data_IF_211858808875
#
_entry.id   IF_211858808875
#
_cell.length_a   1.000
_cell.length_b   1.000
_cell.length_c   1.000
_cell.angle_alpha   90.00
_cell.angle_beta   90.00
_cell.angle_gamma   90.00
#
_symmetry.space_group_name_H-M   'P 1'
#
loop_
_entity.id
_entity.type
_entity.pdbx_description
1 polymer ?
#
# COMPACT_ATOMS: atom_id res chain seq x y z
N UNK A 1 10.29 -6.41 -8.94
CA UNK A 1 10.74 -5.02 -8.13
C UNK A 1 11.21 -6.13 -7.41
N UNK A 2 12.27 -5.80 -6.56
CA UNK A 2 13.41 -6.63 -5.71
C UNK A 2 12.77 -5.80 -4.26
N UNK A 3 13.09 -6.31 -3.06
CA UNK A 3 13.06 -6.00 -2.04
C UNK A 3 14.28 -4.67 -1.53
N UNK A 4 13.62 -3.87 -0.71
CA UNK A 4 14.56 -2.45 -1.05
C UNK A 4 14.73 -1.69 -2.38
N UNK A 5 13.93 -2.28 -3.26
CA UNK A 5 13.81 -1.28 -4.36
C UNK A 5 12.30 -0.25 -4.30
N UNK A 6 13.07 0.87 -4.54
CA UNK A 6 11.65 1.74 -4.39
C UNK A 6 11.13 1.36 -3.15
N UNK A 7 10.27 2.92 -3.21
CA UNK A 7 9.18 3.06 -1.84
C UNK A 7 8.19 1.49 -1.66
N UNK A 8 8.13 0.55 -2.49
CA UNK A 8 6.89 -0.71 -2.59
C UNK A 8 8.20 -2.04 -2.11
N UNK A 9 9.43 -1.94 -2.76
CA UNK A 9 10.27 -3.06 -2.32
C UNK A 9 10.98 -2.47 -0.95
N UNK A 10 10.93 -1.17 -0.72
CA UNK A 10 11.58 -0.90 0.78
C UNK A 10 10.33 -0.87 2.25
N UNK A 11 9.02 -0.79 1.37
CA UNK A 11 7.73 -1.37 1.85
C UNK A 11 8.31 -2.65 2.88
N UNK A 12 7.56 -3.22 1.50
CA UNK A 12 8.04 -5.13 1.81
C UNK A 12 9.24 -5.53 2.68
N UNK A 13 10.32 -4.89 2.34
CA UNK A 13 11.70 -4.91 3.28
C UNK A 13 11.38 -4.77 4.67
N UNK A 14 11.03 -3.23 5.19
CA UNK A 14 11.00 -3.01 6.08
C UNK A 14 9.60 -4.12 7.05
N UNK A 15 9.00 -4.27 6.35
CA UNK A 15 7.63 -4.84 7.05
C UNK A 15 6.56 -3.81 7.31
N UNK A 16 6.70 -2.45 6.99
CA UNK A 16 6.26 -1.20 7.98
C UNK A 16 5.65 -0.70 6.86
N UNK A 17 4.26 -0.27 7.28
CA UNK A 17 3.94 1.03 6.57
C UNK A 17 4.90 2.20 6.19
N UNK A 18 4.86 3.13 5.24
CA UNK A 18 5.53 4.42 4.81
C UNK A 18 4.81 5.13 4.15
N UNK A 19 4.31 6.52 4.86
CA UNK A 19 3.78 7.18 4.37
C UNK A 19 4.62 8.33 3.76
N UNK A 20 4.44 8.89 2.04
CA UNK A 20 5.27 9.74 1.15
C UNK A 20 4.32 10.91 1.64
N UNK A 21 4.41 12.12 1.85
CA UNK A 21 3.89 13.80 1.75
C UNK A 21 4.38 14.74 0.91
N UNK A 22 3.92 15.82 0.43
CA UNK A 22 4.30 16.71 -0.06
C UNK A 22 5.14 16.19 -2.01
N UNK A 23 4.54 14.75 -2.29
CA UNK A 23 4.84 14.93 -3.83
C UNK A 23 5.15 15.55 -4.74
N UNK A 24 6.20 15.45 -5.81
CA UNK A 24 6.26 16.44 -6.95
C UNK A 24 5.12 16.44 -7.83
N UNK A 25 4.69 17.58 -8.21
CA UNK A 25 3.83 17.65 -9.26
C UNK A 25 4.14 16.79 -10.84
N UNK A 26 5.37 16.23 -10.88
CA UNK A 26 5.40 15.39 -11.60
C UNK A 26 5.34 14.03 -11.94
N UNK A 27 5.17 13.85 -10.97
CA UNK A 27 4.44 12.47 -10.83
C UNK A 27 3.31 11.87 -11.36
N UNK A 28 3.03 10.63 -11.48
CA UNK A 28 2.12 9.71 -12.41
C UNK A 28 0.49 10.54 -11.42
N UNK A 29 -0.10 11.59 -11.98
CA UNK A 29 -1.53 12.00 -11.84
C UNK A 29 -2.73 10.71 -11.41
N UNK A 30 -3.63 11.07 -10.19
CA UNK A 30 -4.65 10.72 -10.21
C UNK A 30 -5.51 11.00 -11.52
N UNK A 31 -5.52 10.03 -11.94
CA UNK A 31 -7.24 10.21 -13.60
C UNK A 31 -8.38 9.83 -12.95
N UNK A 32 -9.15 10.95 -13.70
CA UNK A 32 -10.65 10.69 -13.45
C UNK A 32 -11.18 11.05 -14.80
N UNK A 33 -12.45 10.43 -14.80
CA UNK A 33 -12.92 10.98 -16.16
C UNK A 33 -13.13 12.41 -16.79
N UNK A 34 -13.55 13.72 -15.08
CA UNK A 34 -13.52 14.78 -15.08
C UNK A 34 -12.05 15.71 -14.60
N UNK A 35 -11.43 15.11 -14.36
CA UNK A 35 -10.13 15.65 -13.49
C UNK A 35 -8.75 15.01 -13.59
N UNK A 36 -7.51 15.41 -13.86
CA UNK A 36 -6.59 14.71 -13.81
C UNK A 36 -5.20 16.00 -12.85
N UNK A 37 -5.57 15.02 -11.90
CA UNK A 37 -4.11 15.46 -10.44
C UNK A 37 -3.57 15.11 -9.78
N UNK A 38 -2.03 15.31 -9.44
CA UNK A 38 -1.15 15.21 -8.56
C UNK A 38 -1.73 14.81 -7.67
N UNK A 39 -0.72 13.85 -6.99
CA UNK A 39 -1.59 13.28 -5.69
C UNK A 39 -0.48 13.75 -4.84
N UNK A 40 -0.92 14.29 -3.20
CA UNK A 40 -0.63 15.60 -2.43
C UNK A 40 0.05 14.34 -1.21
N UNK A 41 -0.52 13.05 -1.09
CA UNK A 41 -0.04 11.91 -0.29
C UNK A 41 -0.12 10.78 -0.73
N UNK A 42 0.90 9.55 -0.38
CA UNK A 42 0.95 8.64 -1.05
C UNK A 42 0.61 7.30 0.56
N UNK A 43 0.46 6.26 0.66
CA UNK A 43 0.81 5.73 1.56
C UNK A 43 1.20 3.87 1.23
N UNK A 44 2.01 3.25 1.72
CA UNK A 44 2.06 2.13 1.21
C UNK A 44 2.16 1.06 2.27
N UNK A 45 1.67 0.16 2.16
CA UNK A 45 1.00 -0.60 3.16
C UNK A 45 1.32 -2.24 2.63
N UNK A 46 2.26 -3.18 3.65
CA UNK A 46 2.77 -4.30 3.58
C UNK A 46 1.49 -4.90 4.15
N UNK A 47 1.35 -5.96 3.01
CA UNK A 47 0.10 -7.17 3.48
C UNK A 47 1.06 -8.49 3.88
N UNK A 48 0.47 -8.99 5.51
CA UNK A 48 1.57 -9.69 6.21
C UNK A 48 0.01 -10.79 6.67
N UNK A 49 0.85 -11.94 6.34
CA UNK A 49 0.44 -13.17 7.10
C UNK A 49 1.29 -13.80 7.71
N UNK A 50 1.13 -14.14 9.21
CA UNK A 50 2.78 -14.61 10.13
C UNK A 50 4.04 -13.69 9.79
N UNK A 51 4.10 -13.03 9.50
CA UNK A 51 5.23 -11.92 9.80
C UNK A 51 5.64 -12.42 7.86
N UNK A 52 5.26 -12.80 7.11
CA UNK A 52 5.71 -12.88 5.82
C UNK A 52 5.11 -12.47 4.68
N UNK A 53 5.62 -11.32 4.27
CA UNK A 53 4.54 -10.50 2.96
C UNK A 53 4.40 -10.90 2.09
N UNK A 54 3.01 -10.95 2.27
CA UNK A 54 2.18 -11.61 1.12
C UNK A 54 1.67 -10.79 -0.40
N UNK A 55 1.55 -9.35 0.25
CA UNK A 55 1.48 -8.30 -1.09
C UNK A 55 2.02 -6.74 -0.51
N UNK A 56 2.09 -6.01 -1.11
CA UNK A 56 2.09 -4.22 -0.78
C UNK A 56 1.11 -3.43 -1.35
N UNK A 57 0.53 -3.25 -0.61
CA UNK A 57 -0.61 -2.40 -1.12
C UNK A 57 -0.03 -0.49 -1.38
N UNK A 58 -0.37 -0.01 -2.44
CA UNK A 58 -0.10 1.45 -2.45
C UNK A 58 -1.33 2.92 -2.88
N UNK A 59 -1.51 3.75 -2.02
CA UNK A 59 -2.88 4.18 -1.93
C UNK A 59 -2.16 6.06 -1.71
N UNK A 60 -2.54 6.43 -3.33
CA UNK A 60 -2.80 7.79 -3.66
C UNK A 60 -4.02 8.55 -3.09
N UNK A 61 -3.73 10.12 -2.45
CA UNK A 61 -4.62 10.82 -1.80
C UNK A 61 -4.18 12.16 -2.22
N UNK A 62 -5.27 13.30 -2.64
CA UNK A 62 -5.15 14.68 -2.58
C UNK A 62 -5.11 15.06 -1.13
N UNK A 63 -5.38 14.30 -0.17
CA UNK A 63 -5.18 14.82 1.35
C UNK A 63 -4.82 14.00 2.04
N UNK A 64 -3.98 14.17 3.22
CA UNK A 64 -2.99 13.43 3.92
C UNK A 64 -4.52 12.70 4.72
N UNK A 65 -3.86 10.97 4.78
CA UNK A 65 -4.38 10.53 5.91
C UNK A 65 -4.66 10.46 6.96
N UNK A 66 -5.91 11.03 7.72
CA UNK A 66 -5.88 10.83 9.17
C UNK A 66 -5.31 9.59 9.91
N UNK A 67 -5.16 9.98 11.11
CA UNK A 67 -4.82 8.83 11.96
C UNK A 67 -5.83 7.72 11.79
N UNK A 68 -6.73 7.93 11.97
CA UNK A 68 -8.15 6.52 12.11
C UNK A 68 -8.41 5.98 10.53
N UNK A 69 -7.87 6.66 9.33
CA UNK A 69 -7.78 6.22 8.14
C UNK A 69 -6.48 5.00 8.03
N UNK A 70 -5.47 5.79 9.25
CA UNK A 70 -4.42 4.65 9.13
C UNK A 70 -4.04 3.24 9.86
N UNK A 71 -5.16 3.74 10.69
CA UNK A 71 -5.26 2.62 11.68
C UNK A 71 -6.14 1.86 10.74
N UNK A 72 -7.42 2.17 10.23
CA UNK A 72 -8.45 1.50 9.76
C UNK A 72 -7.51 0.37 8.27
N UNK A 73 -6.75 1.04 7.41
CA UNK A 73 -6.06 0.57 5.95
C UNK A 73 -4.83 -0.73 7.09
N UNK A 74 -4.65 -0.37 8.07
CA UNK A 74 -3.72 -1.87 9.23
C UNK A 74 -4.72 -2.84 9.42
N UNK A 75 -5.33 -2.36 9.78
CA UNK A 75 -6.41 -3.62 10.21
C UNK A 75 -7.02 -4.19 8.93
N UNK A 76 -6.88 -3.46 7.82
CA UNK A 76 -7.33 -4.23 6.26
C UNK A 76 -6.69 -4.80 6.30
N UNK A 77 -5.62 -4.84 6.12
CA UNK A 77 -4.07 -4.96 4.92
C UNK A 77 -4.25 -6.81 6.19
N UNK A 78 -4.13 -6.74 7.27
CA UNK A 78 -4.46 -7.84 7.93
C UNK A 78 -5.46 -8.50 7.79
N UNK A 79 -6.37 -8.55 7.64
CA UNK A 79 -7.92 -8.91 6.97
C UNK A 79 -7.08 -9.81 5.38
N UNK A 80 -7.10 -8.68 4.61
CA UNK A 80 -6.50 -9.25 3.63
C UNK A 80 -5.24 -10.73 3.51
N UNK A 81 -4.51 -10.20 4.46
CA UNK A 81 -3.21 -10.96 4.21
C UNK A 81 -3.74 -12.47 4.46
N UNK A 82 -4.44 -13.20 6.05
CA UNK A 82 -5.57 -13.97 5.40
C UNK A 82 -6.23 -14.74 4.21
N UNK A 83 -6.71 -13.86 3.33
CA UNK A 83 -7.44 -14.14 2.61
C UNK A 83 -6.52 -14.49 1.44
N UNK A 84 -5.47 -13.69 0.88
CA UNK A 84 -4.72 -13.80 0.38
C UNK A 84 -3.30 -15.63 0.05
N UNK A 85 -3.36 -15.62 1.63
CA UNK A 85 -3.15 -17.34 1.98
C UNK A 85 -4.00 -18.10 1.89
N UNK A 86 -5.42 -17.97 2.37
CA UNK A 86 -6.11 -18.95 1.93
C UNK A 86 -6.24 -19.92 0.61
N UNK A 87 -5.94 -18.29 -0.54
CA UNK A 87 -6.23 -18.82 -1.73
C UNK A 87 -5.04 -19.48 -2.22
N UNK A 88 -3.87 -18.97 -1.97
CA UNK A 88 -2.91 -19.54 -2.48
C UNK A 88 -2.79 -20.90 -1.93
N UNK A 89 -3.24 -21.12 -0.37
CA UNK A 89 -2.69 -22.28 -0.32
C UNK A 89 -4.07 -23.75 -0.76
N UNK A 90 -5.46 -23.14 -1.51
CA UNK A 90 -6.30 -23.43 -1.91
C UNK A 90 -5.94 -23.92 -3.56
N UNK A 91 -5.11 -23.13 -4.45
CA UNK A 91 -4.98 -23.26 -5.40
C UNK A 91 -3.23 -24.35 -5.86
N UNK A 92 -2.49 -24.60 -4.24
CA UNK A 92 -1.61 -25.54 -3.88
C UNK A 92 -1.98 -27.33 -4.32
N UNK A 93 -3.43 -27.43 -4.38
CA UNK A 93 -4.51 -28.40 -4.15
C UNK A 93 -4.96 -28.81 -5.60
#
# INVERSE_FOLDING_TARGET
>A
LQFGEGLIGQCALDRRPRVVADIPADVVPINSALLRVAPKNLVVLPVLFEGQVKAVIELASLTSFTTSQMTFLEQLTDSIGIVLNSIEATMQT
#
